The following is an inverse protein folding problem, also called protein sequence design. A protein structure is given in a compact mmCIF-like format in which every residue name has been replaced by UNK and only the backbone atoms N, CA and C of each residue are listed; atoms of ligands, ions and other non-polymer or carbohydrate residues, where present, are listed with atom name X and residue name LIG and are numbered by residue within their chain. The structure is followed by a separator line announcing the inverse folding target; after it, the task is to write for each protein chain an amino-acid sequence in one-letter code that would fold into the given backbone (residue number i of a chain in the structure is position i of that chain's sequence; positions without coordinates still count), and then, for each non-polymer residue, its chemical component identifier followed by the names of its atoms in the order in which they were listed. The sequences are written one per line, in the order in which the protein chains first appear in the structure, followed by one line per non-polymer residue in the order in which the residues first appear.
data_IF_791302155771
#
_entry.id   IF_791302155771
#
_cell.length_a   1.000
_cell.length_b   1.000
_cell.length_c   1.000
_cell.angle_alpha   90.00
_cell.angle_beta   90.00
_cell.angle_gamma   90.00
#
_symmetry.space_group_name_H-M   'P 1'
#
loop_
_entity.id
_entity.type
_entity.pdbx_description
1 polymer ?
#
# COMPACT_ATOMS: atom_id res chain seq x y z
N UNK A 1 -0.48 29.35 -7.87
CA UNK A 1 0.89 27.93 -7.62
C UNK A 1 -0.96 26.90 -7.50
N UNK A 2 -1.20 26.63 -8.90
CA UNK A 2 -1.75 25.04 -8.63
C UNK A 2 -1.44 24.05 -7.35
N UNK A 3 -2.58 23.57 -6.52
CA UNK A 3 -1.94 23.17 -4.94
C UNK A 3 -1.54 21.92 -5.88
N UNK A 4 -0.27 21.30 -5.43
CA UNK A 4 0.52 20.16 -5.51
C UNK A 4 0.13 19.08 -4.97
N UNK A 5 -1.56 19.20 -4.12
CA UNK A 5 -1.82 18.69 -3.02
C UNK A 5 -1.95 17.07 -3.47
N UNK A 6 -2.06 16.11 -2.70
CA UNK A 6 -2.09 14.60 -3.16
C UNK A 6 -3.70 14.36 -2.43
N UNK A 7 -4.01 13.22 -2.72
CA UNK A 7 -5.48 12.50 -2.49
C UNK A 7 -5.68 12.67 -1.35
N UNK A 8 -4.79 12.18 -0.34
CA UNK A 8 -5.02 11.59 0.92
C UNK A 8 -4.90 13.22 2.00
N UNK A 9 -4.57 14.08 1.21
CA UNK A 9 -4.70 15.43 2.51
C UNK A 9 -5.97 15.98 1.84
N UNK A 10 -6.50 15.23 0.75
CA UNK A 10 -8.83 15.95 0.86
C UNK A 10 -9.13 14.87 1.12
N UNK A 11 -8.60 13.68 1.13
CA UNK A 11 -10.16 12.47 1.24
C UNK A 11 -9.34 11.18 2.04
N UNK A 12 -10.14 10.58 2.68
CA UNK A 12 -9.72 8.95 2.50
C UNK A 12 -10.81 8.42 3.29
N UNK A 13 -11.11 7.00 2.92
CA UNK A 13 -12.05 6.72 3.46
C UNK A 13 -11.84 5.50 4.38
N UNK A 14 -11.69 6.42 5.52
CA UNK A 14 -10.77 6.14 7.16
C UNK A 14 -12.09 4.98 7.34
N UNK A 15 -13.04 5.11 7.22
CA UNK A 15 -14.01 3.57 7.59
C UNK A 15 -13.75 2.06 6.83
N UNK A 16 -14.00 2.42 6.24
CA UNK A 16 -13.90 1.11 4.62
C UNK A 16 -12.61 0.48 5.38
N UNK A 17 -11.31 1.29 4.85
CA UNK A 17 -10.18 1.18 5.28
C UNK A 17 -9.92 0.69 6.58
N UNK A 18 -10.37 0.93 7.72
CA UNK A 18 -10.42 0.84 9.17
C UNK A 18 -10.74 -0.93 9.14
N UNK A 19 -12.24 -1.03 8.45
CA UNK A 19 -13.31 -2.04 8.51
C UNK A 19 -12.44 -3.63 7.68
N UNK A 20 -11.60 -3.42 6.92
CA UNK A 20 -10.83 -3.78 6.22
C UNK A 20 -9.77 -4.64 6.92
N UNK A 21 -8.82 -3.37 7.54
CA UNK A 21 -7.79 -3.28 8.25
C UNK A 21 -7.94 -4.46 9.79
N UNK A 22 -9.26 -4.60 10.41
CA UNK A 22 -9.84 -4.86 11.28
C UNK A 22 -9.93 -6.49 11.15
N UNK A 23 -10.69 -7.15 10.02
CA UNK A 23 -10.72 -7.71 8.99
C UNK A 23 -9.66 -9.17 9.37
N UNK A 24 -8.48 -8.20 8.57
CA UNK A 24 -7.16 -9.13 7.97
C UNK A 24 -6.74 -10.02 9.21
N UNK A 25 -6.54 -9.17 10.38
CA UNK A 25 -6.21 -10.16 11.57
C UNK A 25 -7.05 -11.07 11.91
N UNK A 26 -7.86 -11.40 11.45
CA UNK A 26 -8.60 -13.21 11.86
C UNK A 26 -8.10 -13.55 10.39
N UNK A 27 -7.15 -13.17 9.47
CA UNK A 27 -7.06 -14.19 8.29
C UNK A 27 -5.78 -15.35 8.90
N UNK A 28 -6.57 -16.46 8.55
CA UNK A 28 -4.98 -17.48 8.78
C UNK A 28 -4.53 -18.26 7.65
N UNK A 29 -4.95 -17.52 6.37
CA UNK A 29 -4.19 -18.16 5.22
C UNK A 29 -4.11 -17.61 4.32
N UNK A 30 -2.51 -17.47 3.88
CA UNK A 30 -1.84 -16.72 2.73
C UNK A 30 -1.51 -14.95 3.26
N UNK A 31 -1.69 -14.51 4.28
CA UNK A 31 -1.22 -13.22 4.94
C UNK A 31 0.01 -13.28 5.36
N UNK A 32 0.94 -12.57 5.35
CA UNK A 32 2.48 -12.06 5.55
C UNK A 32 2.25 -12.77 7.27
N UNK A 33 1.19 -12.55 7.90
CA UNK A 33 1.44 -13.18 8.92
C UNK A 33 1.13 -14.22 9.65
N UNK A 34 1.21 -15.26 8.58
CA UNK A 34 1.29 -16.18 8.93
C UNK A 34 2.64 -17.46 8.25
N UNK A 35 3.97 -16.24 7.79
CA UNK A 35 4.81 -16.70 7.59
C UNK A 35 5.43 -16.73 8.76
N UNK A 36 5.64 -14.66 9.51
CA UNK A 36 6.36 -14.76 10.76
C UNK A 36 5.02 -13.33 11.56
N UNK A 37 5.09 -13.97 12.53
CA UNK A 37 4.70 -12.53 13.78
C UNK A 37 5.57 -11.63 14.22
N UNK A 38 4.88 -10.58 13.89
CA UNK A 38 5.40 -8.85 14.10
C UNK A 38 4.45 -8.44 14.57
N UNK A 39 4.67 -8.01 15.79
CA UNK A 39 3.89 -7.09 16.76
C UNK A 39 3.31 -5.97 17.03
N UNK A 40 3.61 -5.02 15.92
CA UNK A 40 3.92 -3.86 15.26
C UNK A 40 3.22 -3.67 13.69
N UNK A 41 3.21 -4.88 13.46
CA UNK A 41 2.93 -4.59 11.87
C UNK A 41 1.85 -4.06 11.82
N UNK A 42 1.83 -3.25 10.62
CA UNK A 42 1.00 -2.10 9.68
C UNK A 42 -0.77 -3.08 9.27
N UNK A 43 -1.82 -3.02 9.22
CA UNK A 43 -2.50 -3.40 8.15
C UNK A 43 -2.06 -3.35 6.93
N UNK A 44 -2.24 -4.18 5.99
CA UNK A 44 -2.02 -4.38 4.57
C UNK A 44 -3.34 -3.58 3.66
N UNK A 45 -4.24 -3.95 4.32
CA UNK A 45 -5.31 -2.84 3.57
C UNK A 45 -5.24 -1.36 3.76
N UNK A 46 -4.47 -1.10 4.96
CA UNK A 46 -3.89 0.68 5.51
C UNK A 46 -2.78 1.10 4.25
N UNK A 47 -1.92 0.18 4.89
CA UNK A 47 -0.57 -0.15 3.93
C UNK A 47 -0.79 0.71 2.24
N UNK A 48 -2.17 -0.17 1.76
CA UNK A 48 -2.21 -0.69 0.10
C UNK A 48 -3.20 0.88 0.21
N UNK A 49 -4.17 1.54 0.94
CA UNK A 49 -4.91 3.00 0.49
C UNK A 49 -3.78 3.93 0.57
N UNK A 50 -3.30 3.97 1.87
CA UNK A 50 -2.47 4.94 2.33
C UNK A 50 -1.52 4.75 1.06
N UNK A 51 -0.63 4.31 0.61
CA UNK A 51 0.24 4.30 -0.33
C UNK A 51 -0.06 4.70 -1.71
N UNK A 52 -1.67 4.49 -2.71
CA UNK A 52 -2.10 4.64 -3.51
C UNK A 52 -2.60 6.29 -3.14
N UNK A 53 -3.27 6.56 -2.41
CA UNK A 53 -3.37 7.83 -1.69
C UNK A 53 -2.24 8.97 -1.73
N UNK A 54 -1.67 8.79 -1.48
CA UNK A 54 -0.14 9.70 -0.96
C UNK A 54 0.50 9.85 -2.52
N UNK A 55 0.68 8.64 -3.37
CA UNK A 55 1.37 8.70 -4.68
C UNK A 55 0.36 9.57 -5.60
N UNK A 56 -0.78 9.81 -5.81
CA UNK A 56 -1.86 10.51 -6.80
C UNK A 56 -2.42 12.09 -6.36
N UNK A 57 -2.31 13.01 -7.18
CA UNK A 57 -2.94 14.04 -7.02
C UNK A 57 -4.13 13.82 -6.55
N UNK A 58 -4.66 15.19 -5.89
CA UNK A 58 -5.98 14.96 -5.00
C UNK A 58 -6.76 15.39 -6.73
N UNK A 59 -7.82 15.18 -6.83
CA UNK A 59 -8.86 15.51 -8.00
C UNK A 59 -9.32 16.98 -7.77
N UNK A 60 -9.80 17.03 -9.05
CA UNK A 60 -10.35 19.13 -8.95
C UNK A 60 -11.76 18.98 -8.87
N UNK A 61 -12.54 17.59 -8.99
CA UNK A 61 -14.31 17.44 -8.87
C UNK A 61 -14.36 16.66 -8.18
N UNK A 62 -15.65 16.71 -7.28
CA UNK A 62 -16.42 16.54 -6.13
C UNK A 62 -16.80 14.67 -6.48
N UNK A 63 -16.94 14.55 -8.04
CA UNK A 63 -17.65 13.68 -8.86
C UNK A 63 -15.77 12.78 -8.67
N UNK A 64 -15.13 13.13 -9.16
CA UNK A 64 -13.62 12.34 -8.87
C UNK A 64 -13.22 11.90 -8.29
N UNK A 65 -13.57 13.05 -6.87
CA UNK A 65 -13.32 12.24 -5.97
C UNK A 65 -14.00 11.51 -4.98
N UNK A 66 -15.15 11.61 -5.32
CA UNK A 66 -16.12 10.64 -4.49
C UNK A 66 -15.93 8.68 -5.34
N UNK A 67 -15.37 9.29 -6.63
CA UNK A 67 -15.32 7.91 -7.44
C UNK A 67 -13.89 7.41 -7.11
N UNK A 68 -12.77 8.12 -6.56
CA UNK A 68 -11.42 7.39 -6.16
C UNK A 68 -11.73 7.35 -4.92
N UNK A 69 -12.91 7.66 -3.86
CA UNK A 69 -13.22 6.85 -2.34
C UNK A 69 -13.52 5.92 -2.52
N UNK A 70 -13.90 5.77 -3.60
CA UNK A 70 -14.84 4.72 -3.70
C UNK A 70 -13.95 3.37 -4.23
N UNK A 71 -12.99 3.71 -5.08
CA UNK A 71 -11.66 2.61 -5.57
C UNK A 71 -11.06 2.40 -4.72
N UNK A 72 -10.44 3.29 -3.65
CA UNK A 72 -9.99 2.83 -2.19
C UNK A 72 -10.36 1.95 -1.78
N UNK A 73 -12.10 2.33 -1.03
CA UNK A 73 -12.45 1.26 -0.22
C UNK A 73 -13.00 -0.08 -1.00
N UNK A 74 -12.76 -0.24 -2.25
CA UNK A 74 -12.96 -1.60 -3.12
C UNK A 74 -11.22 -2.24 -3.00
N UNK A 75 -10.04 -1.67 -3.10
CA UNK A 75 -9.05 -2.04 -3.31
C UNK A 75 -8.32 -2.31 -1.95
N UNK A 76 -8.75 -1.90 -1.08
CA UNK A 76 -8.23 -1.90 0.17
C UNK A 76 -8.88 -3.60 0.47
N UNK A 77 -9.79 -4.42 -0.26
CA UNK A 77 -10.58 -5.20 0.80
C UNK A 77 -9.10 -6.59 0.12
N UNK A 78 -9.36 -7.67 1.50
CA UNK A 78 -8.48 -8.65 1.43
C UNK A 78 -9.15 -9.75 -0.09
N UNK A 79 -9.63 -9.96 -0.51
CA UNK A 79 -9.90 -10.53 -1.48
C UNK A 79 -9.79 -10.03 -2.82
N UNK A 80 -9.62 -8.76 -3.06
CA UNK A 80 -8.64 -8.02 -3.97
C UNK A 80 -7.57 -7.54 -4.49
N UNK A 81 -6.75 -8.46 -3.17
CA UNK A 81 -4.95 -8.19 -2.55
C UNK A 81 -4.17 -8.49 -3.90
N UNK A 82 -5.00 -9.55 -4.66
CA UNK A 82 -4.07 -10.17 -5.98
C UNK A 82 -4.72 -9.75 -6.87
N UNK A 83 -6.05 -9.22 -7.06
CA UNK A 83 -6.96 -8.84 -8.33
C UNK A 83 -5.75 -7.99 -9.32
N UNK A 84 -5.38 -8.55 -10.32
CA UNK A 84 -4.73 -7.80 -11.10
C UNK A 84 -5.06 -6.72 -12.40
N UNK A 85 -6.36 -6.73 -12.39
CA UNK A 85 -6.89 -5.43 -12.63
C UNK A 85 -7.16 -3.97 -12.07
N UNK A 86 -7.45 -4.28 -10.63
CA UNK A 86 -7.21 -3.37 -10.10
C UNK A 86 -5.93 -2.93 -9.84
N UNK A 87 -4.81 -3.69 -9.22
CA UNK A 87 -3.49 -3.45 -9.27
C UNK A 87 -2.65 -2.74 -10.61
N UNK A 88 -2.89 -3.04 -11.71
CA UNK A 88 -2.71 -2.03 -12.70
C UNK A 88 -3.39 -0.97 -13.08
N UNK A 89 -4.41 -0.87 -12.75
CA UNK A 89 -5.26 0.29 -12.75
C UNK A 89 -4.43 1.50 -11.72
N UNK A 90 -4.20 0.85 -10.49
CA UNK A 90 -3.57 1.53 -9.16
C UNK A 90 -1.71 2.43 -9.96
N UNK A 91 -1.49 0.84 -10.55
CA UNK A 91 -0.13 0.77 -11.00
C UNK A 91 0.58 2.19 -11.85
N UNK A 92 -0.94 2.34 -13.26
CA UNK A 92 -0.91 2.77 -14.34
C UNK A 92 -0.82 4.45 -14.17
N UNK A 93 -2.15 4.86 -12.31
CA UNK A 93 -2.41 6.39 -12.42
C UNK A 93 -1.49 6.57 -11.67
N UNK A 94 -0.25 6.30 -10.94
CA UNK A 94 0.75 6.27 -9.80
C UNK A 94 1.89 6.60 -10.71
N UNK A 95 2.00 5.93 -11.76
CA UNK A 95 2.81 6.13 -12.75
C UNK A 95 2.64 7.42 -13.75
N UNK A 96 1.28 7.78 -14.57
CA UNK A 96 1.06 8.76 -14.70
C UNK A 96 1.20 10.44 -13.76
N UNK A 97 0.61 9.91 -12.65
CA UNK A 97 1.20 10.82 -11.63
C UNK A 97 2.43 11.64 -11.47
N UNK A 98 3.18 10.84 -11.48
CA UNK A 98 4.90 10.71 -11.46
C UNK A 98 5.46 10.67 -12.59
N UNK A 99 4.91 11.29 -14.01
CA UNK A 99 6.05 11.43 -14.97
C UNK A 99 6.47 10.64 -15.43
N UNK A 100 5.68 9.82 -15.31
CA UNK A 100 6.10 8.07 -15.99
C UNK A 100 7.17 7.70 -15.26
N UNK A 101 7.58 7.63 -14.32
CA UNK A 101 8.74 7.49 -13.47
C UNK A 101 8.18 6.40 -11.91
N UNK A 102 8.58 5.22 -11.88
CA UNK A 102 8.25 5.12 -10.54
C UNK A 102 8.30 5.59 -9.62
N UNK A 103 7.41 6.13 -8.71
CA UNK A 103 7.85 7.00 -7.38
C UNK A 103 8.43 6.34 -6.33
N UNK A 104 9.79 7.04 -6.06
CA UNK A 104 10.55 6.35 -4.78
C UNK A 104 9.92 6.56 -3.32
N UNK A 105 9.91 5.06 -2.81
CA UNK A 105 9.25 5.29 -1.36
C UNK A 105 9.91 4.50 -0.37
N UNK A 106 10.18 5.45 0.43
CA UNK A 106 10.89 4.94 1.96
C UNK A 106 10.22 4.88 3.21
N UNK A 107 10.07 3.46 3.55
CA UNK A 107 9.96 3.24 5.19
C UNK A 107 11.48 3.13 5.86
N UNK A 108 11.88 4.09 6.94
CA UNK A 108 13.07 3.82 7.75
C UNK A 108 12.34 2.81 9.11
N UNK A 109 11.06 2.48 8.73
CA UNK A 109 10.57 2.24 10.12
C UNK A 109 9.60 1.08 9.56
N UNK A 110 10.25 0.25 8.90
CA UNK A 110 8.79 -1.09 8.64
C UNK A 110 8.76 -1.97 8.95
N UNK A 111 9.50 -2.14 10.29
CA UNK A 111 9.54 -3.34 11.06
C UNK A 111 9.10 -4.93 10.13
N UNK A 112 7.19 -5.20 10.38
CA UNK A 112 7.74 -6.17 9.61
C UNK A 112 6.67 -6.08 7.85
N UNK A 113 7.08 -4.92 7.30
CA UNK A 113 7.66 -4.86 5.94
C UNK A 113 6.17 -4.43 5.42
N UNK A 114 5.07 -3.82 6.03
CA UNK A 114 3.59 -3.91 5.08
C UNK A 114 3.23 -2.65 4.64
N UNK A 115 4.47 -1.65 5.05
CA UNK A 115 4.30 -0.18 3.59
C UNK A 115 4.90 -0.71 2.60
N UNK A 116 6.30 -0.91 2.63
CA UNK A 116 7.04 -1.21 1.57
C UNK A 116 6.49 -2.70 0.66
N UNK A 117 6.08 -3.39 1.28
CA UNK A 117 5.25 -4.67 0.30
C UNK A 117 4.08 -4.29 -0.77
N UNK A 118 3.32 -3.15 0.16
CA UNK A 118 2.45 -2.76 -0.84
C UNK A 118 2.54 -1.65 -1.53
N UNK A 119 4.02 -0.90 -1.36
CA UNK A 119 4.53 -0.16 -2.02
C UNK A 119 5.29 -0.97 -3.34
N UNK A 120 5.40 -1.89 -3.34
CA UNK A 120 6.37 -2.80 -4.35
C UNK A 120 5.19 -3.15 -5.04
N UNK A 121 3.76 -3.77 -4.61
CA UNK A 121 2.97 -3.93 -5.67
C UNK A 121 2.23 -3.10 -6.09
N UNK A 122 2.50 -1.67 -5.93
CA UNK A 122 1.88 -0.87 -6.42
C UNK A 122 2.61 -0.29 -7.54
N UNK A 123 4.28 -1.18 -8.11
CA UNK A 123 5.48 -0.43 -8.99
C UNK A 123 5.91 0.56 -8.36
N UNK A 124 6.45 0.42 -7.39
CA UNK A 124 7.14 1.51 -6.67
C UNK A 124 8.69 1.57 -6.56
N UNK A 125 9.86 2.23 -6.55
CA UNK A 125 11.22 1.97 -6.12
C UNK A 125 11.40 1.95 -4.68
N UNK A 126 11.09 1.04 -3.52
CA UNK A 126 10.69 0.77 -2.79
C UNK A 126 11.95 0.67 -1.75
N UNK A 127 12.40 1.46 -1.07
CA UNK A 127 13.68 1.37 0.16
C UNK A 127 13.18 1.18 1.30
N UNK A 128 13.59 -0.01 2.16
CA UNK A 128 13.29 -0.23 3.56
C UNK A 128 14.07 -0.24 4.61
N UNK A 129 13.97 0.13 5.63
CA UNK A 129 15.25 0.13 6.48
C UNK A 129 14.58 -0.68 8.22
N UNK A 130 15.00 -0.49 9.51
CA UNK A 130 14.72 -1.08 10.17
C UNK A 130 16.26 -1.54 11.35
N UNK A 131 15.86 -0.41 12.98
CA UNK A 131 17.26 -0.91 13.56
C UNK A 131 16.97 -2.24 13.95
N UNK A 132 16.30 -3.43 14.12
CA UNK A 132 16.31 -4.39 14.83
C UNK A 132 16.57 -5.26 13.74
N UNK A 133 17.58 -6.33 13.98
CA UNK A 133 17.99 -7.33 13.12
C UNK A 133 16.94 -8.21 12.72
N UNK A 134 15.96 -8.76 13.63
CA UNK A 134 14.71 -9.38 12.97
C UNK A 134 13.47 -9.07 12.33
N UNK A 135 13.58 -7.56 12.48
CA UNK A 135 12.51 -6.96 11.78
C UNK A 135 13.40 -6.89 10.19
N UNK A 136 14.39 -6.75 9.74
CA UNK A 136 15.08 -6.94 9.03
C UNK A 136 15.36 -8.84 8.16
N UNK A 137 15.64 -9.27 8.90
CA UNK A 137 15.45 -10.86 8.39
C UNK A 137 13.53 -10.63 7.84
N UNK A 138 12.73 -10.79 8.83
CA UNK A 138 11.46 -10.57 8.24
C UNK A 138 10.98 -9.36 6.72
N UNK A 139 11.74 -8.25 6.82
CA UNK A 139 11.61 -7.91 5.92
C UNK A 139 12.51 -8.04 4.26
N UNK A 140 13.34 -8.99 4.38
CA UNK A 140 14.12 -9.92 3.60
C UNK A 140 13.31 -11.29 3.37
N UNK A 141 13.08 -11.96 4.04
CA UNK A 141 11.96 -12.74 3.18
C UNK A 141 10.39 -12.32 2.99
N UNK A 142 10.07 -10.98 3.34
CA UNK A 142 9.08 -10.85 2.55
C UNK A 142 9.18 -9.97 1.28
N UNK A 143 10.17 -9.03 0.90
CA UNK A 143 10.49 -8.19 0.22
C UNK A 143 11.15 -8.20 -0.86
N UNK A 144 12.33 -9.10 -0.30
CA UNK A 144 13.78 -9.63 -1.34
C UNK A 144 13.69 -10.77 -2.10
N UNK A 145 13.66 -11.67 -0.84
CA UNK A 145 13.65 -13.52 -1.65
C UNK A 145 12.56 -13.90 -2.20
N UNK A 146 11.15 -13.69 -2.37
CA UNK A 146 10.15 -14.30 -2.81
C UNK A 146 10.25 -13.75 -4.37
N UNK A 147 10.97 -12.19 -4.54
CA UNK A 147 11.22 -11.39 -5.95
C UNK A 147 12.37 -11.98 -6.56
N UNK A 148 13.75 -12.37 -5.45
CA UNK A 148 14.68 -13.34 -6.37
C UNK A 148 14.64 -14.70 -6.76
N UNK A 149 13.87 -15.33 -6.04
CA UNK A 149 13.93 -17.06 -5.52
C UNK A 149 12.79 -18.15 -5.99
N UNK A 150 11.44 -16.78 -6.13
CA UNK A 150 10.26 -17.73 -6.23
C UNK A 150 9.49 -17.45 -7.12
#
# INVERSE_FOLDING_TARGET
MAKDKRLIEETFPVKEVSIESAKEKNVRHGHISTLHIWWARRPLASSRATNYAALIPAPETEEELEQKKKFIAEFCKWENSLDKDLIEKARKEILEANNGRPPRVLDPFAGGGAIPLEALRLGCETYSNDYNPVAVLIQKCTLEYPQKYG
#
